data_IF_692098679540
#
_entry.id   IF_692098679540
#
_cell.length_a   1.000
_cell.length_b   1.000
_cell.length_c   1.000
_cell.angle_alpha   90.00
_cell.angle_beta   90.00
_cell.angle_gamma   90.00
#
_symmetry.space_group_name_H-M   'P 1'
#
loop_
_entity.id
_entity.type
_entity.pdbx_description
1 polymer ?
#
# COMPACT_ATOMS: atom_id res chain seq x y z
N UNK A 1 9.05 -20.26 17.96
CA UNK A 1 8.20 -19.54 17.10
C UNK A 1 8.74 -19.86 15.54
N UNK A 2 10.01 -19.32 15.48
CA UNK A 2 10.37 -19.20 13.79
C UNK A 2 11.41 -20.36 12.88
N UNK A 3 11.73 -21.78 14.20
CA UNK A 3 11.53 -22.62 13.40
C UNK A 3 10.23 -23.65 13.40
N UNK A 4 8.94 -23.01 14.03
CA UNK A 4 7.96 -23.34 13.57
C UNK A 4 7.27 -22.65 12.16
N UNK A 5 7.95 -21.47 12.63
CA UNK A 5 7.15 -20.86 10.83
C UNK A 5 7.84 -21.69 10.01
N UNK A 6 8.84 -21.59 9.52
CA UNK A 6 9.46 -22.05 8.50
C UNK A 6 9.24 -23.61 8.19
N UNK A 7 7.93 -24.72 9.13
CA UNK A 7 7.25 -25.91 9.13
C UNK A 7 6.35 -25.75 9.08
N UNK A 8 5.60 -25.05 9.29
CA UNK A 8 4.12 -24.68 9.23
C UNK A 8 3.72 -24.30 8.15
N UNK A 9 2.26 -24.72 7.70
CA UNK A 9 1.64 -23.90 6.62
C UNK A 9 1.30 -22.25 7.15
N UNK A 10 1.88 -21.47 6.18
CA UNK A 10 1.14 -20.20 5.91
C UNK A 10 -0.46 -19.92 5.85
N UNK A 11 -0.88 -19.78 6.65
CA UNK A 11 -2.19 -19.42 7.12
C UNK A 11 -2.87 -17.87 6.38
N UNK A 12 -2.41 -17.83 5.04
CA UNK A 12 -2.98 -16.16 4.61
C UNK A 12 -3.96 -15.73 4.23
N UNK A 13 -4.89 -16.50 3.85
CA UNK A 13 -6.38 -16.28 3.85
C UNK A 13 -6.95 -15.68 5.85
N UNK A 14 -6.51 -16.83 6.51
CA UNK A 14 -7.13 -16.39 8.19
C UNK A 14 -6.42 -14.88 8.56
N UNK A 15 -5.41 -14.65 8.14
CA UNK A 15 -4.53 -13.87 8.03
C UNK A 15 -5.70 -12.69 7.59
N UNK A 16 -5.78 -12.58 6.55
CA UNK A 16 -7.13 -11.44 5.18
C UNK A 16 -8.16 -11.69 6.33
N UNK A 17 -8.80 -12.88 6.97
CA UNK A 17 -10.02 -12.78 7.50
C UNK A 17 -9.78 -11.65 8.84
N UNK A 18 -9.06 -12.20 9.95
CA UNK A 18 -8.55 -11.63 10.91
C UNK A 18 -8.60 -9.85 10.41
N UNK A 19 -7.81 -9.62 9.49
CA UNK A 19 -7.61 -8.15 9.40
C UNK A 19 -8.61 -7.57 9.02
N UNK A 20 -9.66 -8.03 8.30
CA UNK A 20 -11.03 -7.90 7.75
C UNK A 20 -11.86 -7.35 9.00
N UNK A 21 -11.46 -8.35 10.02
CA UNK A 21 -12.31 -8.18 11.47
C UNK A 21 -12.23 -7.33 12.47
N UNK A 22 -11.23 -6.62 12.30
CA UNK A 22 -10.33 -5.63 12.86
C UNK A 22 -10.68 -4.27 12.37
N UNK A 23 -11.63 -4.26 11.21
CA UNK A 23 -11.84 -3.03 10.35
C UNK A 23 -10.83 -2.24 9.50
N UNK A 24 -9.82 -3.76 9.20
CA UNK A 24 -8.77 -2.82 8.49
C UNK A 24 -9.26 -2.20 6.73
N UNK A 25 -9.64 -1.49 6.28
CA UNK A 25 -9.91 -1.27 5.01
C UNK A 25 -8.54 -1.03 3.98
N UNK A 26 -7.46 -0.70 4.37
CA UNK A 26 -6.48 -0.49 3.10
C UNK A 26 -4.97 -1.50 3.97
N UNK A 27 -4.54 -1.88 2.85
CA UNK A 27 -3.32 -3.12 3.34
C UNK A 27 -2.64 -2.54 2.18
N UNK A 28 -1.40 -2.45 2.65
CA UNK A 28 0.08 -2.05 1.95
C UNK A 28 0.81 -3.29 1.70
N UNK A 29 0.81 -3.31 0.73
CA UNK A 29 2.57 -4.80 1.11
C UNK A 29 3.59 -3.83 0.64
N UNK A 30 4.64 -4.39 0.87
CA UNK A 30 5.88 -4.18 1.06
C UNK A 30 6.83 -5.25 0.78
N UNK A 31 6.89 -5.42 -0.78
CA UNK A 31 8.00 -6.52 -1.44
C UNK A 31 7.75 -5.66 -2.89
N UNK A 32 8.81 -6.48 -3.75
CA UNK A 32 9.53 -5.95 -4.86
C UNK A 32 7.60 -6.71 -5.88
N UNK A 33 7.72 -7.61 -5.51
CA UNK A 33 6.18 -8.28 -6.61
C UNK A 33 4.96 -8.41 -6.66
N UNK A 34 4.49 -7.66 -5.83
CA UNK A 34 2.96 -7.03 -5.34
C UNK A 34 2.51 -8.94 -4.91
N UNK A 35 2.90 -9.36 -4.50
CA UNK A 35 2.58 -10.81 -4.76
C UNK A 35 0.70 -11.21 -3.77
N UNK A 36 1.27 -10.59 -2.49
CA UNK A 36 0.34 -10.59 -1.26
C UNK A 36 -0.74 -9.46 -1.76
N UNK A 37 -0.60 -8.79 -2.68
CA UNK A 37 -1.74 -7.92 -3.33
C UNK A 37 -2.55 -8.33 -4.19
N UNK A 38 -1.53 -9.77 -5.24
CA UNK A 38 -3.01 -10.09 -6.11
C UNK A 38 -3.18 -11.47 -5.51
N UNK A 39 -2.65 -11.93 -4.06
CA UNK A 39 -3.61 -13.39 -3.77
C UNK A 39 -4.41 -12.57 -2.59
N UNK A 40 -4.30 -11.46 -2.41
CA UNK A 40 -5.34 -10.90 -1.39
C UNK A 40 -6.65 -10.31 -2.62
N UNK A 41 -6.30 -10.27 -3.32
CA UNK A 41 -7.54 -9.66 -4.72
C UNK A 41 -7.75 -10.54 -5.17
N UNK A 42 -7.33 -12.22 -5.33
CA UNK A 42 -8.15 -13.19 -5.43
C UNK A 42 -8.67 -13.84 -4.82
N UNK A 43 -8.46 -13.96 -3.12
CA UNK A 43 -9.26 -13.89 -2.27
C UNK A 43 -10.66 -13.46 -1.59
N UNK A 44 -10.32 -11.98 -1.82
CA UNK A 44 -11.75 -10.76 -1.13
C UNK A 44 -12.44 -10.90 -2.65
N UNK A 45 -13.65 -10.84 -2.05
CA UNK A 45 -14.63 -10.69 -3.50
C UNK A 45 -15.66 -9.49 -3.35
N UNK A 46 -15.42 -8.92 -2.27
CA UNK A 46 -15.87 -7.72 -1.98
C UNK A 46 -15.40 -6.46 -2.85
N UNK A 47 -15.77 -5.76 -4.12
CA UNK A 47 -15.22 -4.86 -5.14
C UNK A 47 -14.03 -3.81 -3.41
N UNK A 48 -15.21 -2.73 -2.71
CA UNK A 48 -14.29 -1.72 -1.71
C UNK A 48 -13.05 -2.56 -1.24
N UNK A 49 -13.25 -3.92 -0.57
CA UNK A 49 -12.30 -4.43 -0.04
C UNK A 49 -10.85 -4.45 -0.76
N UNK A 50 -10.93 -4.89 -2.05
CA UNK A 50 -10.40 -5.13 -2.82
C UNK A 50 -9.81 -3.88 -3.54
N UNK A 51 -10.88 -2.33 -3.30
CA UNK A 51 -9.90 -1.19 -3.67
C UNK A 51 -8.68 -0.47 -2.76
N UNK A 52 -9.00 -1.66 -1.73
CA UNK A 52 -8.21 -0.88 -0.40
C UNK A 52 -6.66 -1.81 -0.71
N UNK A 53 -6.27 -2.62 -1.80
CA UNK A 53 -5.57 -3.36 -1.53
C UNK A 53 -4.28 -2.23 -2.75
N UNK A 54 -3.05 -2.03 -2.12
CA UNK A 54 -2.12 -1.58 -2.45
C UNK A 54 -0.67 -1.72 -2.43
N UNK A 55 -0.12 -2.14 -3.56
CA UNK A 55 1.70 -2.43 -3.37
C UNK A 55 2.51 -1.08 -3.56
N UNK A 56 3.34 -0.98 -2.39
CA UNK A 56 4.47 -0.03 -2.49
C UNK A 56 5.39 -0.29 -4.05
N UNK A 57 5.70 -1.17 -4.29
CA UNK A 57 6.25 -1.68 -5.62
C UNK A 57 5.84 -2.40 -6.00
N UNK A 58 5.92 -2.49 -7.32
CA UNK A 58 5.67 -4.08 -8.38
C UNK A 58 6.66 -3.97 -9.67
N UNK A 59 6.66 -5.31 -9.75
CA UNK A 59 7.38 -5.81 -10.87
C UNK A 59 7.46 -5.31 -11.96
N UNK A 60 8.52 -4.83 -12.28
CA UNK A 60 8.84 -4.67 -14.30
C UNK A 60 8.22 -3.06 -14.06
N UNK A 61 7.99 -2.62 -12.91
CA UNK A 61 8.08 -0.86 -13.13
C UNK A 61 9.02 -0.33 -12.30
N UNK A 62 8.95 1.13 -12.71
CA UNK A 62 10.06 2.22 -11.83
C UNK A 62 9.57 2.09 -10.59
N UNK A 63 10.33 1.70 -9.48
CA UNK A 63 10.05 1.93 -8.16
C UNK A 63 9.86 3.17 -7.90
N UNK A 64 9.98 4.07 -8.20
CA UNK A 64 9.38 5.81 -8.02
C UNK A 64 8.12 6.21 -7.97
N UNK A 65 8.05 5.64 -8.99
CA UNK A 65 7.14 5.73 -10.20
C UNK A 65 5.48 5.11 -8.97
N UNK A 66 5.83 3.66 -8.71
CA UNK A 66 4.90 2.82 -8.10
C UNK A 66 4.76 2.73 -6.96
N UNK A 67 5.79 3.59 -5.84
CA UNK A 67 6.05 3.92 -4.67
C UNK A 67 5.30 5.38 -4.24
N UNK A 68 5.49 6.42 -5.16
CA UNK A 68 4.70 7.99 -5.30
C UNK A 68 3.13 7.33 -5.60
N UNK A 69 2.95 6.92 -6.32
CA UNK A 69 1.62 6.31 -6.72
C UNK A 69 0.79 5.46 -5.49
N UNK A 70 1.22 4.38 -4.39
CA UNK A 70 1.28 3.53 -3.57
C UNK A 70 1.09 5.34 -2.29
N UNK A 71 1.87 6.09 -2.00
CA UNK A 71 1.94 6.75 -1.60
C UNK A 71 0.27 7.94 -1.40
N UNK A 72 0.31 8.40 -2.96
CA UNK A 72 -1.04 9.10 -3.33
C UNK A 72 -2.60 8.40 -3.29
N UNK A 73 -2.38 7.14 -3.08
CA UNK A 73 -3.12 6.24 -3.04
C UNK A 73 -3.93 6.10 -1.68
N UNK A 74 -2.39 5.75 -0.70
CA UNK A 74 -2.99 5.87 0.64
C UNK A 74 -3.43 7.25 1.39
N UNK A 75 -3.09 8.50 0.12
CA UNK A 75 -3.49 9.50 0.89
C UNK A 75 -4.72 9.52 0.60
N UNK A 76 -5.23 9.78 -0.97
CA UNK A 76 -6.91 9.17 -0.94
C UNK A 76 -7.53 8.86 -0.22
N UNK A 77 -7.37 7.64 0.26
CA UNK A 77 -7.95 6.82 1.30
C UNK A 77 -7.99 7.06 2.88
N UNK A 78 -7.44 8.45 2.84
CA UNK A 78 -7.40 9.13 4.07
C UNK A 78 -6.01 8.68 5.73
N UNK A 79 -5.17 7.93 4.37
CA UNK A 79 -3.87 7.95 5.21
C UNK A 79 -3.08 9.41 5.51
N UNK A 80 -2.73 9.49 6.45
CA UNK A 80 -1.63 10.81 6.86
C UNK A 80 -0.03 10.85 5.61
N UNK A 81 -0.32 11.61 5.10
CA UNK A 81 1.37 11.26 4.43
C UNK A 81 1.86 12.70 3.68
N UNK A 82 3.04 12.34 4.56
CA UNK A 82 3.55 13.79 4.49
C UNK A 82 4.27 14.35 3.29
N UNK A 83 3.70 14.82 2.17
CA UNK A 83 4.64 15.20 0.74
C UNK A 83 5.33 16.14 1.48
N UNK A 84 5.63 16.95 1.99
CA UNK A 84 6.71 17.85 2.33
C UNK A 84 8.28 17.57 2.42
N UNK A 85 8.05 16.18 3.13
CA UNK A 85 9.47 15.55 2.99
C UNK A 85 9.85 15.58 2.02
N UNK A 86 9.05 14.95 0.93
CA UNK A 86 9.70 14.48 -0.69
C UNK A 86 10.41 15.55 -1.17
N UNK A 87 10.46 16.95 -0.90
CA UNK A 87 10.14 18.31 -1.41
C UNK A 87 11.31 18.71 -0.44
N UNK A 88 11.92 17.91 0.63
CA UNK A 88 13.25 18.80 1.57
C UNK A 88 14.26 19.01 0.48
N UNK A 89 15.19 20.01 0.86
CA UNK A 89 14.35 21.32 2.07
C UNK A 89 14.07 22.42 1.24
N UNK A 90 12.52 22.66 1.90
CA UNK A 90 11.61 23.59 1.08
C UNK A 90 12.04 24.75 0.54
N UNK A 91 13.08 25.48 1.56
CA UNK A 91 13.94 27.18 1.06
C UNK A 91 14.50 27.15 -0.30
N UNK A 92 14.81 25.48 -0.81
CA UNK A 92 15.44 25.35 -2.18
C UNK A 92 14.79 25.44 -3.42
N UNK A 93 12.74 25.09 -3.47
CA UNK A 93 11.89 25.22 -3.76
C UNK A 93 11.33 26.41 -4.37
N UNK A 94 11.00 26.93 -5.75
CA UNK A 94 10.59 27.99 -6.18
C UNK A 94 8.71 27.29 -5.96
N UNK A 95 7.93 28.58 -5.02
CA UNK A 95 6.16 28.01 -5.13
C UNK A 95 6.22 28.18 -6.50
N UNK A 96 4.82 27.92 -7.01
CA UNK A 96 4.12 28.42 -8.99
C UNK A 96 2.91 28.33 -8.35
N UNK A 97 1.99 29.33 -9.08
CA UNK A 97 0.98 29.80 -8.87
C UNK A 97 0.06 28.34 -9.61
N UNK A 98 -1.07 27.94 -9.11
CA UNK A 98 -1.71 27.30 -9.55
C UNK A 98 -3.24 27.60 -9.52
N UNK A 99 -4.25 26.78 -10.76
CA UNK A 99 -5.35 27.73 -10.85
C UNK A 99 -5.93 27.56 -9.36
N UNK A 100 -6.90 28.44 -8.98
CA UNK A 100 -8.17 28.24 -7.96
C UNK A 100 -9.02 27.26 -8.63
N UNK A 101 -9.70 26.77 -7.68
CA UNK A 101 -10.77 25.48 -7.54
C UNK A 101 -11.96 26.54 -7.92
#
# INVERSE_FOLDING_TARGET
YWVRHIREAVRFHDGLGALTDFGATTLLELGPDAVLTAMAHDTLTDPAAQAGLIAAVSKNRPEPDTFLTALARLHVRGAEVDFASLYAPADSRRRVDLPTY
#
